data_IF_183188293239
#
_entry.id   IF_183188293239
#
_cell.length_a   1.000
_cell.length_b   1.000
_cell.length_c   1.000
_cell.angle_alpha   90.00
_cell.angle_beta   90.00
_cell.angle_gamma   90.00
#
_symmetry.space_group_name_H-M   'P 1'
#
loop_
_entity.id
_entity.type
_entity.pdbx_description
1 polymer ?
#
# COMPACT_ATOMS: atom_id res chain seq x y z
N UNK A 1 -2.14 -9.96 -8.53
CA UNK A 1 -0.99 -10.46 -7.64
C UNK A 1 -0.41 -9.76 -6.81
N UNK A 2 -0.28 -9.27 -5.50
CA UNK A 2 -0.05 -8.75 -4.02
C UNK A 2 1.86 -9.41 -4.33
N UNK A 3 2.61 -8.87 -3.97
CA UNK A 3 3.44 -9.26 -3.37
C UNK A 3 3.91 -8.41 -2.00
N UNK A 4 4.22 -9.74 -1.10
CA UNK A 4 3.90 -10.13 0.01
C UNK A 4 5.70 -9.80 0.54
N UNK A 5 6.14 -8.82 1.38
CA UNK A 5 7.55 -8.76 1.69
C UNK A 5 7.23 -8.34 3.28
N UNK A 6 8.40 -9.21 3.90
CA UNK A 6 8.79 -9.49 5.46
C UNK A 6 9.75 -8.65 5.51
N UNK A 7 9.20 -6.93 6.33
CA UNK A 7 10.78 -6.60 6.74
C UNK A 7 11.28 -6.80 7.87
N UNK A 8 12.04 -6.84 8.17
CA UNK A 8 12.89 -7.39 9.76
C UNK A 8 13.10 -5.80 10.02
N UNK A 9 13.52 -5.49 10.96
CA UNK A 9 13.10 -4.08 12.12
C UNK A 9 14.49 -3.44 11.52
N UNK A 10 15.70 -4.48 11.52
CA UNK A 10 16.98 -3.66 11.31
C UNK A 10 17.20 -3.60 9.77
N UNK A 11 16.94 -4.22 8.95
CA UNK A 11 16.54 -3.73 7.42
C UNK A 11 15.62 -2.59 7.02
N UNK A 12 15.02 -2.17 7.93
CA UNK A 12 13.55 -1.78 7.77
C UNK A 12 14.28 -0.13 8.07
N UNK A 13 14.96 0.28 9.36
CA UNK A 13 15.08 1.05 9.79
C UNK A 13 16.58 1.60 9.05
N UNK A 14 16.85 1.18 7.93
CA UNK A 14 18.12 1.55 7.41
C UNK A 14 17.61 1.85 5.90
N UNK A 15 16.20 2.06 5.66
CA UNK A 15 15.53 2.19 4.26
C UNK A 15 15.28 3.53 4.65
N UNK A 16 15.97 4.19 3.48
CA UNK A 16 15.48 6.34 2.94
C UNK A 16 14.57 6.62 2.69
N UNK A 17 13.69 5.44 2.26
CA UNK A 17 12.63 5.75 1.43
C UNK A 17 11.16 6.37 2.09
N UNK A 18 10.87 7.95 2.41
CA UNK A 18 10.20 8.34 2.96
C UNK A 18 8.80 7.12 3.37
N UNK A 19 8.01 7.10 2.42
CA UNK A 19 7.22 5.98 2.49
C UNK A 19 6.65 4.80 3.41
N UNK A 20 8.37 3.83 3.55
CA UNK A 20 8.57 3.03 4.28
C UNK A 20 8.67 3.55 5.60
N UNK A 21 9.47 4.57 5.54
CA UNK A 21 9.95 5.08 7.35
C UNK A 21 8.77 4.97 7.83
N UNK A 22 7.33 6.17 7.25
CA UNK A 22 6.61 6.62 7.88
C UNK A 22 5.59 5.10 8.17
N UNK A 23 5.78 4.25 7.22
CA UNK A 23 5.11 3.01 7.45
C UNK A 23 5.63 2.36 8.99
N UNK A 24 6.49 2.30 9.14
CA UNK A 24 7.74 1.56 10.36
C UNK A 24 7.18 2.35 11.30
N UNK A 25 7.47 3.85 11.60
CA UNK A 25 6.80 4.74 12.63
C UNK A 25 5.72 4.47 13.23
N UNK A 26 4.73 4.57 12.00
CA UNK A 26 3.52 4.07 11.78
C UNK A 26 3.34 2.52 13.52
N UNK A 27 4.13 1.53 12.54
CA UNK A 27 3.88 0.11 12.98
C UNK A 27 4.26 0.28 14.79
N UNK A 28 5.36 0.87 14.92
CA UNK A 28 5.73 0.90 16.34
C UNK A 28 4.24 1.41 17.39
N UNK A 29 3.44 2.54 16.70
CA UNK A 29 2.24 2.68 17.54
C UNK A 29 0.94 1.65 17.51
N UNK A 30 0.93 1.11 16.69
CA UNK A 30 -0.14 0.83 15.52
C UNK A 30 0.22 -0.65 16.02
N UNK A 31 -1.31 -1.55 16.68
CA UNK A 31 -1.28 -3.03 16.56
C UNK A 31 -2.47 -3.46 15.50
N UNK A 32 -3.41 -2.66 15.18
CA UNK A 32 -4.10 -3.10 13.64
C UNK A 32 -3.45 -2.80 12.33
N UNK A 33 -3.66 -4.18 10.81
CA UNK A 33 -3.53 -4.24 9.45
C UNK A 33 -3.84 -2.57 9.34
N UNK A 34 -3.55 -2.05 9.12
CA UNK A 34 -3.56 -0.74 8.50
C UNK A 34 -3.53 -0.70 6.70
N UNK A 35 -3.96 0.62 5.91
CA UNK A 35 -3.47 0.56 4.61
C UNK A 35 -2.75 2.36 4.84
N UNK A 36 -2.32 2.31 3.98
CA UNK A 36 -0.84 3.62 3.80
C UNK A 36 -1.64 4.54 2.76
N UNK A 37 -1.47 5.58 3.02
CA UNK A 37 -1.55 6.73 1.59
C UNK A 37 -0.89 6.15 0.14
N UNK A 38 -1.49 5.87 -0.64
CA UNK A 38 -0.76 6.04 -2.20
C UNK A 38 0.73 6.94 -1.73
N UNK A 39 1.88 6.03 -2.69
CA UNK A 39 3.09 6.73 -2.64
C UNK A 39 4.16 6.24 -3.76
N UNK A 40 4.77 6.74 -4.47
CA UNK A 40 5.60 6.17 -5.52
C UNK A 40 6.55 5.37 -4.93
N UNK A 41 6.76 4.64 -5.39
CA UNK A 41 8.67 3.67 -5.00
C UNK A 41 9.43 3.15 -6.07
N UNK A 42 10.29 3.93 -6.37
CA UNK A 42 11.73 3.12 -7.22
C UNK A 42 11.73 1.80 -7.18
N UNK A 43 11.24 1.13 -5.57
CA UNK A 43 11.88 -0.38 -5.56
C UNK A 43 10.97 -1.49 -6.85
N UNK A 44 9.66 -1.09 -7.36
CA UNK A 44 9.14 -1.66 -8.35
C UNK A 44 8.39 -0.73 -9.52
N UNK A 45 9.17 0.95 -9.40
CA UNK A 45 8.88 1.66 -10.13
C UNK A 45 7.24 2.12 -10.58
N UNK A 46 6.66 1.86 -9.63
CA UNK A 46 4.95 2.50 -9.17
C UNK A 46 4.72 2.97 -8.22
N UNK A 47 3.38 3.48 -8.17
CA UNK A 47 2.72 4.20 -7.25
C UNK A 47 1.87 3.25 -6.78
N UNK A 48 2.22 2.91 -5.06
CA UNK A 48 1.86 1.59 -4.39
C UNK A 48 0.96 1.80 -3.14
N UNK A 49 -0.07 0.88 -3.43
CA UNK A 49 -0.59 1.01 -1.73
C UNK A 49 -0.42 -0.25 -1.17
N UNK A 50 0.13 0.30 0.17
CA UNK A 50 0.58 -0.79 1.38
C UNK A 50 -0.36 -0.90 2.48
N UNK A 51 -0.49 -2.22 2.01
CA UNK A 51 -1.36 -3.01 3.66
C UNK A 51 -0.29 -3.13 4.49
N UNK A 52 -0.03 -2.55 5.68
CA UNK A 52 0.82 -3.29 6.48
C UNK A 52 0.23 -4.39 7.78
N UNK A 53 1.15 -5.23 8.27
CA UNK A 53 0.51 -5.63 9.61
C UNK A 53 1.83 -6.06 10.57
N UNK A 54 1.54 -4.97 11.71
CA UNK A 54 3.14 -4.72 12.42
C UNK A 54 3.05 -6.32 13.11
N UNK A 55 3.86 -6.49 13.64
CA UNK A 55 4.57 -8.03 14.57
C UNK A 55 5.09 -7.37 15.67
N UNK A 56 4.59 -7.76 16.85
CA UNK A 56 5.04 -7.09 18.34
C UNK A 56 5.46 -8.34 19.14
N UNK A 57 6.51 -8.28 20.23
CA UNK A 57 6.86 -9.04 20.99
C UNK A 57 5.69 -8.98 22.44
N UNK A 58 5.98 -9.70 23.14
CA UNK A 58 5.16 -9.55 24.56
C UNK A 58 5.40 -8.30 25.10
N UNK A 59 6.29 -7.76 25.17
CA UNK A 59 6.35 -5.93 25.54
C UNK A 59 5.64 -5.31 24.82
N UNK A 60 5.15 -5.17 23.92
CA UNK A 60 4.60 -4.31 22.36
C UNK A 60 5.72 -3.88 21.48
N UNK A 61 6.80 -4.26 21.59
CA UNK A 61 8.13 -3.58 20.94
C UNK A 61 8.04 -4.33 19.58
N UNK A 62 7.74 -3.52 18.39
CA UNK A 62 7.66 -4.33 16.99
C UNK A 62 8.88 -5.25 16.55
N UNK A 63 8.50 -6.24 16.12
CA UNK A 63 10.07 -7.13 15.92
C UNK A 63 9.65 -7.16 14.02
N UNK A 64 8.80 -7.22 13.52
CA UNK A 64 8.60 -7.01 12.25
C UNK A 64 7.50 -6.42 11.71
N UNK A 65 7.50 -5.82 10.30
CA UNK A 65 5.99 -5.56 9.27
C UNK A 65 6.34 -6.80 8.47
N UNK A 66 4.69 -7.00 8.29
CA UNK A 66 4.27 -7.92 7.55
C UNK A 66 3.61 -6.67 6.10
N UNK A 67 4.34 -6.68 4.98
CA UNK A 67 3.73 -5.39 4.02
C UNK A 67 2.91 -6.28 2.66
N UNK A 68 2.17 -6.06 2.40
CA UNK A 68 1.25 -6.73 0.83
C UNK A 68 1.62 -5.23 0.37
N UNK A 69 2.60 -5.36 -1.00
CA UNK A 69 2.64 -4.04 -1.99
C UNK A 69 1.47 -4.34 -3.35
N UNK A 70 0.86 -3.31 -3.26
CA UNK A 70 -0.43 -3.25 -4.26
C UNK A 70 -0.40 -2.66 -5.12
N UNK A 71 0.46 -3.22 -6.50
CA UNK A 71 0.88 -1.55 -7.29
C UNK A 71 -1.00 -1.33 -8.10
N UNK A 72 -1.11 0.34 -7.77
CA UNK A 72 -2.33 1.01 -7.70
C UNK A 72 -2.91 0.90 -9.61
N UNK A 73 -2.00 0.26 -10.72
CA UNK A 73 -2.31 0.05 -11.85
C UNK A 73 -3.00 -1.29 -11.97
N UNK A 74 -2.87 -2.12 -10.85
CA UNK A 74 -3.52 -3.38 -11.00
C UNK A 74 -4.78 -3.17 -10.47
N UNK A 75 -5.42 -2.20 -9.76
CA UNK A 75 -6.45 -1.78 -9.45
C UNK A 75 -7.61 -2.13 -10.50
N UNK A 76 -6.99 -1.14 -11.55
CA UNK A 76 -8.55 -0.86 -12.38
C UNK A 76 -8.66 -2.53 -12.92
N UNK A 77 -7.60 -3.44 -13.41
CA UNK A 77 -7.77 -4.92 -14.34
C UNK A 77 -8.76 -5.58 -13.05
N UNK A 78 -8.65 -5.47 -12.16
CA UNK A 78 -9.38 -6.15 -10.89
C UNK A 78 -10.91 -5.42 -10.91
N UNK A 79 -10.97 -4.20 -11.28
CA UNK A 79 -12.53 -3.16 -10.62
C UNK A 79 -12.78 -3.67 -12.03
N UNK A 80 -12.45 -3.57 -13.83
CA UNK A 80 -13.45 -3.44 -14.79
C UNK A 80 -13.93 -5.03 -14.80
N UNK A 81 -13.18 -5.93 -14.29
CA UNK A 81 -13.70 -7.40 -14.41
C UNK A 81 -15.34 -7.07 -13.32
N UNK A 82 -14.87 -6.41 -12.78
CA UNK A 82 -16.65 -6.42 -12.21
C UNK A 82 -17.77 -4.86 -12.16
N UNK A 83 -17.43 -4.30 -12.80
CA UNK A 83 -17.99 -3.34 -13.51
C UNK A 83 -19.49 -3.83 -14.89
N UNK A 84 -20.69 -3.92 -13.89
CA UNK A 84 -21.69 -4.77 -14.77
C UNK A 84 -22.24 -4.14 -15.59
N UNK A 85 -22.02 -2.79 -15.92
CA UNK A 85 -22.36 -2.22 -17.34
C UNK A 85 -21.55 -1.09 -18.13
N UNK A 86 -21.58 -1.32 -19.66
CA UNK A 86 -21.22 -0.48 -20.95
C UNK A 86 -21.46 0.89 -20.19
N UNK A 87 -20.34 1.67 -20.84
CA UNK A 87 -20.60 3.01 -20.45
C UNK A 87 -20.03 4.13 -18.64
N UNK A 88 -20.14 2.76 -17.34
CA UNK A 88 -19.36 3.31 -16.40
C UNK A 88 -18.09 3.07 -16.23
N UNK A 89 -17.50 4.25 -15.37
CA UNK A 89 -15.84 4.07 -15.41
C UNK A 89 -16.08 3.94 -13.69
N UNK A 90 -15.38 2.76 -13.08
CA UNK A 90 -15.07 2.74 -11.94
C UNK A 90 -14.39 3.69 -11.09
N UNK A 91 -14.25 3.93 -10.10
CA UNK A 91 -13.37 4.72 -9.23
C UNK A 91 -13.32 3.95 -7.88
N UNK A 92 -11.67 4.30 -7.64
CA UNK A 92 -11.67 3.84 -5.52
C UNK A 92 -11.84 5.39 -5.09
N UNK A 93 -12.35 5.56 -3.71
CA UNK A 93 -12.15 6.66 -3.08
C UNK A 93 -11.42 6.07 -1.84
N UNK A 94 -10.13 7.06 -1.78
CA UNK A 94 -9.86 6.82 -0.33
C UNK A 94 -9.74 7.98 0.51
N UNK A 95 -10.10 7.63 1.59
CA UNK A 95 -10.23 7.81 3.12
C UNK A 95 -11.22 9.03 2.91
N UNK A 96 -12.23 8.94 2.30
CA UNK A 96 -13.86 9.90 2.49
C UNK A 96 -13.17 11.14 1.43
N UNK A 97 -11.93 11.65 1.11
CA UNK A 97 -11.32 13.07 0.61
C UNK A 97 -10.74 13.33 -0.34
N UNK A 98 -10.08 11.90 -0.92
CA UNK A 98 -9.08 11.73 -1.90
C UNK A 98 -9.40 10.98 -3.05
N UNK A 99 -9.62 11.24 -4.39
CA UNK A 99 -9.63 10.42 -5.72
C UNK A 99 -8.15 9.89 -5.70
N UNK A 100 -8.67 8.21 -5.62
CA UNK A 100 -7.39 7.35 -6.52
C UNK A 100 -8.24 7.03 -8.03
N UNK A 101 -7.82 8.20 -8.76
CA UNK A 101 -8.42 8.39 -10.24
C UNK A 101 -7.38 7.03 -11.25
N UNK A 102 -8.07 5.76 -11.62
CA UNK A 102 -7.51 4.56 -11.98
C UNK A 102 -7.38 4.85 -13.18
N UNK A 103 -7.80 5.68 -13.74
CA UNK A 103 -7.94 5.77 -15.89
C UNK A 103 -7.35 6.54 -16.52
N UNK A 104 -6.35 7.82 -16.11
CA UNK A 104 -5.73 8.50 -16.58
C UNK A 104 -3.92 8.47 -16.65
N UNK A 105 -3.62 7.46 -16.61
CA UNK A 105 -2.10 7.37 -17.10
C UNK A 105 -1.88 6.21 -18.13
N UNK A 106 -2.97 6.39 -19.03
CA UNK A 106 -2.92 5.72 -20.76
C UNK A 106 -3.15 6.12 -21.99
N UNK A 107 -3.21 7.22 -21.26
CA UNK A 107 -3.40 8.22 -22.79
C UNK A 107 -1.95 9.73 -22.87
N UNK A 108 -0.46 9.33 -22.89
CA UNK A 108 0.63 9.97 -23.13
C UNK A 108 1.56 9.78 -23.83
#
# INVERSE_FOLDING_TARGET
MGIVFFLGLASATQNTRPGIHSCIERGMDSTEPSWDEPFFTDTVDKTILLHELPTKDKNGRLLAMLAQIVPIEELPRHISELSPRDGMTPFILWRYDSFCQPHYLLLS
#
